data_IF_013261542778
#
_entry.id   IF_013261542778
#
_cell.length_a   1.000
_cell.length_b   1.000
_cell.length_c   1.000
_cell.angle_alpha   90.00
_cell.angle_beta   90.00
_cell.angle_gamma   90.00
#
_symmetry.space_group_name_H-M   'P 1'
#
loop_
_entity.id
_entity.type
_entity.pdbx_description
1 polymer ?
#
# COMPACT_ATOMS: atom_id res chain seq x y z
N UNK A 1 7.76 3.72 21.00
CA UNK A 1 7.83 4.84 20.05
C UNK A 1 7.52 4.48 18.62
N UNK A 2 6.52 4.70 17.72
CA UNK A 2 6.26 3.94 16.42
C UNK A 2 6.80 4.44 15.77
N UNK A 3 8.01 3.61 15.20
CA UNK A 3 8.91 3.71 13.48
C UNK A 3 7.88 3.73 12.46
N UNK A 4 8.21 4.35 11.52
CA UNK A 4 7.51 4.96 10.12
C UNK A 4 8.55 3.30 8.98
N UNK A 5 7.64 2.44 9.04
CA UNK A 5 8.20 1.49 8.55
C UNK A 5 8.07 2.19 6.75
N UNK A 6 8.94 1.78 6.32
CA UNK A 6 9.51 2.00 4.58
C UNK A 6 9.40 1.07 3.81
N UNK A 7 8.51 0.51 2.98
CA UNK A 7 8.17 -0.30 1.89
C UNK A 7 8.63 -0.03 0.52
N UNK A 8 9.63 -0.31 0.10
CA UNK A 8 10.11 -0.15 -1.51
C UNK A 8 8.95 -1.22 -2.45
N UNK A 9 9.15 -1.08 -3.61
CA UNK A 9 8.57 -1.16 -4.44
C UNK A 9 8.88 -1.03 -5.77
N UNK A 10 8.63 -2.06 -6.55
CA UNK A 10 8.94 -1.83 -8.16
C UNK A 10 7.97 -2.86 -8.42
N UNK A 11 6.62 -1.91 -9.21
CA UNK A 11 5.35 -3.07 -10.04
C UNK A 11 5.90 -2.66 -11.32
N UNK A 12 5.93 -3.75 -12.31
CA UNK A 12 5.55 -4.03 -13.46
C UNK A 12 4.14 -3.85 -13.62
N UNK A 13 3.48 -3.05 -14.74
CA UNK A 13 2.22 -3.31 -15.47
C UNK A 13 1.75 -2.86 -16.58
N UNK A 14 0.93 -3.48 -17.69
CA UNK A 14 0.99 -3.37 -18.88
C UNK A 14 1.60 -1.98 -19.67
N UNK A 15 1.15 -0.84 -18.96
CA UNK A 15 1.42 0.33 -19.49
C UNK A 15 2.78 1.00 -18.49
N UNK A 16 3.71 0.25 -18.08
CA UNK A 16 5.10 1.06 -17.80
C UNK A 16 5.29 0.03 -16.71
N UNK A 17 6.64 0.56 -15.84
CA UNK A 17 7.62 -0.03 -14.54
C UNK A 17 6.85 1.32 -13.41
N UNK A 18 6.51 1.40 -12.20
CA UNK A 18 6.01 2.00 -11.07
C UNK A 18 7.00 1.83 -9.91
N UNK A 19 7.54 2.99 -9.82
CA UNK A 19 8.56 2.56 -8.95
C UNK A 19 8.50 3.63 -7.52
N UNK A 20 8.68 3.20 -5.93
CA UNK A 20 8.49 4.26 -4.97
C UNK A 20 8.65 3.00 -3.98
N UNK A 21 7.71 3.67 -3.17
CA UNK A 21 7.66 3.57 -1.21
C UNK A 21 6.44 3.46 -1.00
N UNK A 22 5.78 2.35 -0.14
CA UNK A 22 4.98 2.67 1.28
C UNK A 22 5.44 2.88 1.78
N UNK A 23 4.59 4.46 3.02
CA UNK A 23 5.30 4.79 4.20
C UNK A 23 4.16 4.28 5.21
N UNK A 24 4.02 3.93 6.24
CA UNK A 24 3.44 4.20 7.22
C UNK A 24 3.77 3.61 8.66
N UNK A 25 3.10 4.28 9.52
CA UNK A 25 3.22 4.53 11.31
C UNK A 25 2.82 3.31 11.85
N UNK A 26 3.35 1.81 11.91
CA UNK A 26 2.57 1.14 12.06
C UNK A 26 3.69 -0.38 12.44
N UNK A 27 3.47 -1.20 13.53
CA UNK A 27 4.75 -2.64 14.17
C UNK A 27 4.17 -3.61 13.17
N UNK A 28 2.39 -3.60 12.84
CA UNK A 28 2.25 -4.40 12.34
C UNK A 28 0.87 -3.97 11.30
N UNK A 29 0.62 -4.80 10.23
CA UNK A 29 -0.34 -4.60 9.59
C UNK A 29 -1.84 -4.96 10.08
N UNK A 30 -2.70 -3.63 10.39
CA UNK A 30 -4.11 -3.75 11.21
C UNK A 30 -5.22 -3.39 10.32
N UNK A 31 -6.27 -4.15 10.43
CA UNK A 31 -8.17 -2.89 9.60
C UNK A 31 -7.50 -1.44 9.71
N UNK A 32 -7.68 -0.50 8.94
CA UNK A 32 -7.48 0.85 9.08
C UNK A 32 -6.23 1.26 8.94
N UNK A 33 -5.43 1.01 8.61
CA UNK A 33 -4.12 1.30 8.81
C UNK A 33 -3.58 1.91 7.55
N UNK A 34 -2.80 3.23 7.71
CA UNK A 34 -3.18 4.14 6.52
C UNK A 34 -1.59 3.81 5.94
N UNK A 35 -0.97 4.23 4.82
CA UNK A 35 0.16 4.13 4.75
C UNK A 35 0.09 5.42 3.36
N UNK A 36 1.15 6.26 3.41
CA UNK A 36 1.43 7.42 2.40
C UNK A 36 2.26 6.35 1.33
N UNK A 37 2.05 6.65 -0.14
CA UNK A 37 2.56 5.83 -0.51
C UNK A 37 3.02 6.87 -2.17
N UNK A 38 4.58 6.92 -1.86
CA UNK A 38 5.47 7.97 -3.20
C UNK A 38 5.73 7.47 -4.14
N UNK A 39 5.92 7.49 -5.12
CA UNK A 39 6.56 7.11 -6.49
C UNK A 39 7.30 8.28 -6.54
N UNK A 40 8.10 7.49 -7.48
CA UNK A 40 9.25 8.05 -7.98
C UNK A 40 8.97 9.45 -8.96
N UNK A 41 8.02 9.22 -9.74
CA UNK A 41 7.71 10.40 -10.58
C UNK A 41 6.98 11.58 -9.94
N UNK A 42 7.60 11.65 -8.14
CA UNK A 42 6.56 12.41 -7.71
C UNK A 42 5.22 12.71 -6.86
N UNK A 43 4.53 11.99 -7.78
CA UNK A 43 3.16 11.28 -7.31
C UNK A 43 3.20 10.67 -5.84
N UNK A 44 2.21 11.10 -5.30
CA UNK A 44 1.29 10.72 -4.17
C UNK A 44 0.19 10.34 -4.01
N UNK A 45 -0.26 9.01 -3.33
CA UNK A 45 -1.40 8.20 -3.29
C UNK A 45 -1.42 7.97 -1.39
N UNK A 46 -2.42 8.12 -0.98
CA UNK A 46 -2.62 7.98 0.39
C UNK A 46 -3.42 6.36 0.05
N UNK A 47 -3.18 4.78 0.71
CA UNK A 47 -3.96 3.82 1.15
C UNK A 47 -3.96 3.34 2.00
N UNK A 48 -5.55 2.93 2.46
CA UNK A 48 -6.19 2.57 3.84
C UNK A 48 -6.61 1.14 3.62
N UNK A 49 -6.09 0.03 4.18
CA UNK A 49 -6.68 -1.35 4.86
C UNK A 49 -7.36 -0.97 5.03
N UNK A 50 -8.39 -1.61 4.34
CA UNK A 50 -9.97 -1.94 4.85
C UNK A 50 -10.57 -3.26 4.98
N UNK A 51 -11.28 -4.01 5.61
CA UNK A 51 -11.56 -4.80 6.31
C UNK A 51 -12.56 -5.17 5.61
N UNK A 52 -12.47 -6.58 4.65
CA UNK A 52 -14.01 -7.15 3.96
C UNK A 52 -14.27 -8.17 4.81
N UNK A 53 -15.74 -7.59 5.34
CA UNK A 53 -16.17 -8.92 6.11
C UNK A 53 -16.63 -10.03 5.61
N UNK A 54 -16.99 -10.09 4.57
CA UNK A 54 -17.66 -11.27 3.95
C UNK A 54 -16.72 -12.25 3.84
N UNK A 55 -15.31 -12.04 3.03
CA UNK A 55 -14.09 -12.83 2.21
C UNK A 55 -13.13 -12.95 3.60
N UNK A 56 -13.56 -12.12 4.72
CA UNK A 56 -12.31 -12.36 5.72
C UNK A 56 -10.91 -11.77 5.52
N UNK A 57 -11.42 -10.90 4.26
CA UNK A 57 -9.69 -10.39 3.98
C UNK A 57 -9.49 -9.19 4.30
N UNK A 58 -8.00 -8.35 3.99
CA UNK A 58 -8.08 -6.96 4.11
C UNK A 58 -8.29 -6.92 2.27
N UNK A 59 -8.61 -5.47 2.02
CA UNK A 59 -8.99 -4.61 0.47
C UNK A 59 -8.18 -3.48 1.21
N UNK A 60 -7.77 -2.86 0.17
CA UNK A 60 -7.15 -1.27 0.02
C UNK A 60 -8.07 0.01 -1.00
N UNK A 61 -7.65 0.41 -0.23
CA UNK A 61 -8.76 1.65 -0.48
C UNK A 61 -7.80 2.75 -1.28
N UNK A 62 -8.14 3.68 -1.89
CA UNK A 62 -7.49 5.16 -2.00
C UNK A 62 -8.56 6.00 -2.46
N UNK A 63 -8.10 7.12 -1.20
CA UNK A 63 -9.13 8.42 -1.75
C UNK A 63 -8.16 9.02 -2.56
N UNK A 64 -7.52 8.94 -3.37
CA UNK A 64 -7.59 10.07 -4.61
C UNK A 64 -8.26 9.61 -5.79
N UNK A 65 -8.63 10.18 -6.72
CA UNK A 65 -9.11 10.06 -8.30
C UNK A 65 -8.61 10.23 -8.82
N UNK A 66 -7.04 9.24 -8.79
CA UNK A 66 -6.72 9.48 -10.04
C UNK A 66 -5.91 8.31 -10.68
N UNK A 67 -5.51 8.18 -12.06
CA UNK A 67 -5.64 6.64 -12.46
C UNK A 67 -4.44 5.96 -11.79
N UNK A 68 -3.86 6.19 -10.87
CA UNK A 68 -2.86 5.37 -9.82
C UNK A 68 -3.73 4.94 -8.67
N UNK A 69 -5.02 4.90 -8.87
CA UNK A 69 -6.06 3.53 -8.29
C UNK A 69 -6.07 2.10 -9.14
N UNK A 70 -5.69 2.18 -9.71
CA UNK A 70 -5.25 0.53 -10.84
C UNK A 70 -3.98 0.25 -9.92
N UNK A 71 -3.00 0.77 -9.42
CA UNK A 71 -2.37 0.23 -8.42
C UNK A 71 -2.39 0.07 -7.05
N UNK A 72 -3.09 0.45 -6.69
CA UNK A 72 -3.58 0.15 -5.13
C UNK A 72 -3.93 -1.23 -4.35
N UNK A 73 -4.42 -2.20 -5.24
CA UNK A 73 -4.71 -3.35 -5.18
C UNK A 73 -3.62 -4.13 -5.24
N UNK A 74 -2.74 -3.80 -6.06
CA UNK A 74 -1.32 -4.36 -6.29
C UNK A 74 -0.04 -3.69 -4.94
N UNK A 75 -0.22 -2.54 -4.67
CA UNK A 75 1.01 -2.03 -3.63
C UNK A 75 -0.20 -2.43 -2.35
N UNK A 76 -1.03 -2.70 -2.39
CA UNK A 76 -2.01 -3.44 -1.00
C UNK A 76 -0.96 -4.91 -0.74
N UNK A 77 -1.45 -5.59 -2.17
CA UNK A 77 -0.28 -6.86 -2.23
C UNK A 77 0.86 -6.59 -1.02
N UNK A 78 2.06 -5.52 -2.06
CA UNK A 78 3.47 -5.58 -1.14
C UNK A 78 3.41 -5.99 -0.15
N UNK A 79 2.47 -4.50 0.82
CA UNK A 79 2.39 -4.41 1.95
C UNK A 79 1.48 -5.39 2.92
N UNK A 80 1.04 -6.18 2.56
CA UNK A 80 0.51 -7.23 3.27
C UNK A 80 1.89 -8.22 2.95
N UNK A 81 2.39 -8.73 1.86
CA UNK A 81 3.30 -9.65 2.03
C UNK A 81 4.51 -9.56 3.08
N UNK A 82 5.27 -8.01 2.82
CA UNK A 82 6.26 -7.39 3.68
C UNK A 82 5.86 -7.72 5.21
N UNK A 83 4.48 -7.46 5.46
CA UNK A 83 4.22 -7.63 7.08
C UNK A 83 4.22 -9.09 7.26
N UNK A 84 3.58 -9.78 6.49
CA UNK A 84 3.32 -11.42 6.68
C UNK A 84 5.10 -12.13 6.35
N UNK A 85 6.30 -11.39 6.21
CA UNK A 85 7.30 -11.93 6.12
C UNK A 85 8.12 -11.55 7.03
N UNK A 86 7.58 -11.22 8.42
CA UNK A 86 7.93 -10.40 9.26
C UNK A 86 7.61 -11.03 10.97
N UNK A 87 6.91 -11.76 10.37
CA UNK A 87 6.20 -12.81 11.61
C UNK A 87 6.79 -14.08 11.61
#
# INVERSE_FOLDING_TARGET
MSIAERIPFNIKVADGTFRGEAIGITDTLKANSMFEVRLNTGDRLLLEAVPDYETRRMTWASRAQTELTKLVPVIGRVIERYFSKKK
#
